data_IF_507537415774
#
_entry.id   IF_507537415774
#
_cell.length_a   1.000
_cell.length_b   1.000
_cell.length_c   1.000
_cell.angle_alpha   90.00
_cell.angle_beta   90.00
_cell.angle_gamma   90.00
#
_symmetry.space_group_name_H-M   'P 1'
#
loop_
_entity.id
_entity.type
_entity.pdbx_description
1 polymer ?
#
# COMPACT_ATOMS: atom_id res chain seq x y z
N UNK A 1 10.31 10.67 4.82
CA UNK A 1 9.18 10.01 4.17
C UNK A 1 9.08 9.17 5.56
N UNK A 2 7.85 8.81 5.95
CA UNK A 2 8.01 8.17 7.18
C UNK A 2 6.83 7.16 6.97
N UNK A 3 6.52 5.80 7.37
CA UNK A 3 5.57 4.53 7.45
C UNK A 3 4.85 5.37 8.22
N UNK A 4 3.84 5.16 8.43
CA UNK A 4 2.21 5.25 10.09
C UNK A 4 2.34 4.16 9.84
N UNK A 5 1.87 3.95 11.32
CA UNK A 5 1.60 2.67 11.63
C UNK A 5 0.30 2.04 11.68
N UNK A 6 -0.63 2.84 11.24
CA UNK A 6 -1.93 2.30 10.29
C UNK A 6 -1.42 1.85 8.56
N UNK A 7 -0.32 1.90 7.95
CA UNK A 7 0.29 1.72 7.27
C UNK A 7 0.41 0.53 7.24
N UNK A 8 1.45 0.23 8.14
CA UNK A 8 2.24 -0.74 8.55
C UNK A 8 1.07 -1.55 9.07
N UNK A 9 0.24 -1.55 10.03
CA UNK A 9 -0.33 -2.91 10.61
C UNK A 9 -1.86 -3.18 9.79
N UNK A 10 -2.12 -1.77 8.60
CA UNK A 10 -2.72 -2.11 8.06
C UNK A 10 -2.82 -3.47 6.73
N UNK A 11 -1.37 -2.73 5.89
CA UNK A 11 -0.55 -3.80 5.25
C UNK A 11 -0.48 -5.44 5.90
N UNK A 12 -0.24 -5.74 7.23
CA UNK A 12 0.10 -6.81 7.57
C UNK A 12 -1.15 -7.54 8.02
N UNK A 13 -2.78 -6.69 8.16
CA UNK A 13 -3.97 -7.42 8.64
C UNK A 13 -4.69 -8.00 7.18
N UNK A 14 -4.03 -6.81 6.15
CA UNK A 14 -4.65 -8.08 5.03
C UNK A 14 -3.53 -9.12 4.25
N UNK A 15 -2.36 -9.21 4.72
CA UNK A 15 -1.37 -10.01 4.67
C UNK A 15 -1.90 -11.16 5.41
N UNK A 16 -2.26 -10.91 6.31
CA UNK A 16 -2.97 -12.23 7.30
C UNK A 16 -4.21 -12.87 6.83
N UNK A 17 -4.82 -11.92 6.31
CA UNK A 17 -6.13 -12.55 5.65
C UNK A 17 -5.82 -12.88 4.51
N UNK A 18 -4.93 -12.50 3.82
CA UNK A 18 -4.74 -13.32 2.14
C UNK A 18 -3.93 -14.83 2.57
N UNK A 19 -3.55 -14.84 3.75
CA UNK A 19 -2.95 -16.35 3.85
C UNK A 19 -3.90 -16.65 4.62
N UNK A 20 -4.86 -16.85 5.15
CA UNK A 20 -6.12 -17.16 6.04
C UNK A 20 -6.77 -18.51 4.81
N UNK A 21 -7.04 -19.82 5.64
CA UNK A 21 -7.64 -20.57 4.59
C UNK A 21 -8.98 -20.86 5.35
N UNK A 22 -9.39 -20.25 6.03
CA UNK A 22 -10.78 -20.27 6.69
C UNK A 22 -11.43 -19.76 6.19
N UNK A 23 -12.53 -19.89 5.10
CA UNK A 23 -13.52 -19.42 4.43
C UNK A 23 -14.51 -18.13 5.14
N UNK A 24 -14.64 -18.58 6.34
CA UNK A 24 -15.58 -17.06 6.96
C UNK A 24 -14.18 -16.29 7.68
N UNK A 25 -12.94 -16.70 7.47
CA UNK A 25 -11.78 -15.72 7.70
C UNK A 25 -11.46 -15.83 9.00
N UNK A 26 -11.38 -14.43 9.58
CA UNK A 26 -10.08 -13.72 10.68
C UNK A 26 -11.18 -12.68 11.70
N UNK A 27 -11.54 -13.70 13.08
CA UNK A 27 -12.34 -12.60 13.71
C UNK A 27 -11.47 -11.47 14.63
N UNK A 28 -11.95 -10.47 14.97
CA UNK A 28 -10.92 -9.53 15.81
C UNK A 28 -10.25 -9.99 16.73
N UNK A 29 -10.86 -10.97 17.94
CA UNK A 29 -9.98 -11.61 18.60
C UNK A 29 -8.84 -12.01 17.95
N UNK A 30 -9.16 -12.90 16.96
CA UNK A 30 -7.98 -13.92 16.37
C UNK A 30 -6.94 -12.83 15.98
N UNK A 31 -7.30 -11.77 15.21
CA UNK A 31 -6.50 -10.78 14.52
C UNK A 31 -5.46 -10.00 15.73
N UNK A 32 -6.24 -9.63 16.75
CA UNK A 32 -5.74 -9.23 17.91
C UNK A 32 -4.19 -9.80 18.28
N UNK A 33 -4.61 -11.32 18.51
CA UNK A 33 -4.03 -12.34 18.71
C UNK A 33 -2.45 -12.12 17.94
N UNK A 34 -2.84 -12.62 16.38
CA UNK A 34 -1.78 -13.20 15.52
C UNK A 34 -1.10 -11.79 15.13
N UNK A 35 -1.28 -10.19 15.75
CA UNK A 35 -1.07 -9.26 15.32
C UNK A 35 -0.11 -8.54 16.70
N UNK A 36 -0.64 -9.13 17.86
CA UNK A 36 -0.03 -8.84 19.36
C UNK A 36 -0.63 -7.11 19.35
N UNK A 37 -1.38 -7.24 18.79
CA UNK A 37 -2.28 -5.65 18.85
C UNK A 37 -3.70 -5.06 19.64
N UNK A 38 -4.15 -4.56 19.78
CA UNK A 38 -5.22 -4.12 20.84
C UNK A 38 -6.74 -4.41 19.93
N UNK A 39 -7.82 -5.04 20.19
CA UNK A 39 -8.86 -5.64 19.87
C UNK A 39 -9.60 -4.21 19.09
N UNK A 40 -9.19 -3.09 20.03
CA UNK A 40 -9.76 -2.00 19.74
C UNK A 40 -9.13 -1.23 18.81
N UNK A 41 -7.69 -1.38 18.55
CA UNK A 41 -6.88 -1.16 17.16
C UNK A 41 -7.36 -1.49 15.90
N UNK A 42 -7.16 -2.69 15.99
CA UNK A 42 -8.39 -3.86 15.09
C UNK A 42 -9.17 -3.13 14.59
N UNK A 43 -10.15 -2.99 15.09
CA UNK A 43 -11.52 -2.36 14.94
C UNK A 43 -11.27 -1.39 14.15
N UNK A 44 -10.25 -0.36 14.35
CA UNK A 44 -10.76 0.81 13.59
C UNK A 44 -9.49 0.31 12.02
N UNK A 45 -8.71 -0.90 12.67
CA UNK A 45 -8.16 -1.01 10.98
C UNK A 45 -8.91 -1.38 9.97
N UNK A 46 -9.45 -2.95 10.50
CA UNK A 46 -10.37 -3.45 9.72
C UNK A 46 -11.91 -2.36 9.28
N UNK A 47 -11.91 -1.56 10.41
CA UNK A 47 -13.43 -0.25 9.37
C UNK A 47 -12.79 0.15 8.17
N UNK A 48 -11.31 0.86 8.61
CA UNK A 48 -10.83 1.49 8.02
C UNK A 48 -10.91 0.90 6.38
N UNK A 49 -10.48 -0.56 6.16
CA UNK A 49 -9.99 -1.50 5.11
C UNK A 49 -11.44 -1.73 4.60
N UNK A 50 -12.26 -2.18 5.32
CA UNK A 50 -13.86 -2.61 4.52
C UNK A 50 -13.94 -1.76 4.29
N UNK A 51 -13.95 -0.02 4.61
CA UNK A 51 -14.50 1.22 3.86
C UNK A 51 -14.22 1.42 2.46
N UNK A 52 -12.68 0.69 2.69
CA UNK A 52 -12.21 1.25 1.37
C UNK A 52 -12.43 -0.35 0.28
N UNK A 53 -12.77 -0.74 0.45
CA UNK A 53 -13.29 -2.05 -0.01
C UNK A 53 -12.38 -2.97 -0.42
N UNK A 54 -11.12 -3.09 0.68
CA UNK A 54 -10.15 -4.28 0.36
C UNK A 54 -10.68 -5.09 1.07
N UNK A 55 -11.45 -5.64 2.41
CA UNK A 55 -12.48 -6.48 3.05
C UNK A 55 -13.96 -6.32 3.27
N UNK A 56 -14.30 -7.46 3.60
CA UNK A 56 -15.60 -7.84 3.98
C UNK A 56 -15.52 -8.47 5.40
N UNK A 57 -16.84 -8.31 6.28
CA UNK A 57 -17.38 -8.69 6.56
C UNK A 57 -18.66 -10.16 6.46
N UNK A 58 -17.94 -11.27 7.34
CA UNK A 58 -18.66 -12.58 7.35
C UNK A 58 -19.69 -12.51 7.89
N UNK A 59 -21.08 -12.71 7.56
CA UNK A 59 -22.12 -13.24 8.33
C UNK A 59 -21.79 -14.45 9.28
N UNK A 60 -22.98 -14.17 10.48
CA UNK A 60 -23.01 -15.45 11.52
C UNK A 60 -21.95 -15.16 12.89
N UNK A 61 -22.48 -15.88 14.23
CA UNK A 61 -21.89 -16.05 15.49
C UNK A 61 -20.25 -16.08 15.37
N UNK A 62 -20.03 -16.64 14.55
CA UNK A 62 -18.62 -16.94 14.30
C UNK A 62 -17.66 -15.82 12.76
N UNK A 63 -18.55 -15.13 12.70
CA UNK A 63 -18.33 -14.20 11.37
C UNK A 63 -17.01 -13.79 11.69
N UNK A 64 -16.22 -13.57 10.88
CA UNK A 64 -14.53 -12.60 10.98
C UNK A 64 -14.67 -11.44 9.51
N UNK A 65 -13.25 -11.14 9.06
CA UNK A 65 -12.97 -10.49 7.61
C UNK A 65 -12.12 -11.33 7.19
N UNK A 66 -12.57 -11.37 5.32
CA UNK A 66 -12.14 -11.93 4.72
C UNK A 66 -11.81 -11.10 3.11
N UNK A 67 -10.79 -11.05 2.17
CA UNK A 67 -10.29 -10.32 1.43
C UNK A 67 -11.87 -10.10 0.53
N UNK A 68 -12.32 -8.71 0.44
CA UNK A 68 -13.14 -8.39 -0.26
C UNK A 68 -13.23 -9.03 -2.16
N UNK A 69 -11.46 -9.33 -2.56
CA UNK A 69 -11.42 -9.53 -3.74
C UNK A 69 -10.17 -10.49 -3.79
N UNK A 70 -9.99 -11.20 -5.08
CA UNK A 70 -8.95 -11.98 -4.80
C UNK A 70 -7.18 -11.17 -4.62
N UNK A 71 -6.19 -11.36 -3.88
CA UNK A 71 -4.75 -11.18 -3.58
C UNK A 71 -4.27 -10.71 -4.64
N UNK A 72 -4.47 -11.03 -6.24
CA UNK A 72 -3.78 -10.79 -6.96
C UNK A 72 -4.20 -9.40 -7.69
N UNK A 73 -5.86 -9.32 -7.17
CA UNK A 73 -6.26 -7.48 -8.03
C UNK A 73 -6.34 -6.80 -6.52
N UNK A 74 -5.43 -7.01 -5.80
CA UNK A 74 -5.20 -6.02 -4.50
C UNK A 74 -4.16 -5.62 -4.62
N UNK A 75 -3.63 -3.99 -5.35
CA UNK A 75 -2.62 -3.52 -6.03
C UNK A 75 -2.26 -2.55 -4.39
N UNK A 76 -0.48 -2.88 -4.02
CA UNK A 76 -0.33 -2.36 -2.91
C UNK A 76 -0.48 -0.59 -2.79
N UNK A 77 0.12 0.16 -4.15
CA UNK A 77 -0.29 1.22 -4.00
C UNK A 77 -1.57 1.58 -3.75
N UNK A 78 -2.51 1.32 -4.20
CA UNK A 78 -3.76 1.42 -4.19
C UNK A 78 -4.08 1.32 -1.99
N UNK A 79 -3.59 -0.20 -1.30
CA UNK A 79 -3.35 -0.49 -0.48
C UNK A 79 -2.98 1.02 0.72
N UNK A 80 -1.45 1.61 0.11
CA UNK A 80 -1.10 2.46 1.15
C UNK A 80 -1.60 4.16 0.77
N UNK A 81 -2.44 4.19 -0.38
CA UNK A 81 -3.05 5.43 -0.81
C UNK A 81 -4.40 5.33 0.44
N UNK A 82 -4.93 4.51 0.73
CA UNK A 82 -6.06 4.34 1.24
C UNK A 82 -6.07 4.58 3.07
N UNK A 83 -4.87 3.92 3.47
CA UNK A 83 -4.53 3.89 4.45
C UNK A 83 -3.63 5.17 5.51
N UNK A 84 -2.86 5.85 4.03
CA UNK A 84 -1.97 6.46 4.70
C UNK A 84 -2.15 8.47 3.77
N UNK A 85 -2.59 7.84 2.32
CA UNK A 85 -2.52 9.11 1.52
C UNK A 85 -1.49 9.09 0.67
N UNK A 86 -1.23 9.45 -0.50
CA UNK A 86 -0.20 9.93 -1.10
C UNK A 86 1.02 10.30 -0.62
N UNK A 87 2.29 10.26 -0.65
CA UNK A 87 3.05 10.92 0.18
C UNK A 87 3.38 12.29 -0.57
N UNK A 88 2.94 12.58 -1.96
CA UNK A 88 3.01 14.02 -1.88
C UNK A 88 1.75 14.34 -3.08
N UNK A 89 0.82 15.64 -2.93
CA UNK A 89 -0.06 15.83 -3.61
C UNK A 89 -0.23 17.46 -3.77
N UNK A 90 -0.81 17.57 -4.88
CA UNK A 90 -1.11 19.04 -4.76
C UNK A 90 -1.61 19.79 -3.93
N UNK A 91 -2.67 19.55 -3.08
CA UNK A 91 -3.09 20.36 -1.39
C UNK A 91 -2.06 20.73 -0.86
N UNK A 92 -0.64 19.70 -0.15
CA UNK A 92 0.28 19.60 0.42
C UNK A 92 1.11 21.46 0.09
N UNK A 93 0.59 22.04 -1.33
CA UNK A 93 1.33 23.21 -1.42
C UNK A 93 0.78 24.22 -0.65
N UNK A 94 -0.58 23.66 -0.80
CA UNK A 94 -1.99 24.76 -0.06
C UNK A 94 -1.63 24.62 1.43
N UNK A 95 -1.55 23.22 1.44
CA UNK A 95 -1.17 22.97 3.50
C UNK A 95 -0.23 24.01 4.29
N UNK A 96 1.09 24.23 3.14
CA UNK A 96 1.96 24.64 3.53
C UNK A 96 2.33 25.88 3.17
N UNK A 97 1.78 27.01 3.32
CA UNK A 97 2.07 28.12 2.70
C UNK A 97 2.74 29.29 3.66
N UNK A 98 3.26 28.68 4.66
CA UNK A 98 3.98 29.56 5.29
C UNK A 98 3.00 30.85 6.38
N UNK A 99 3.80 31.68 6.89
CA UNK A 99 3.19 32.67 7.73
C UNK A 99 2.73 33.69 6.85
N UNK A 100 2.20 33.52 5.49
CA UNK A 100 1.97 35.05 4.62
C UNK A 100 0.70 34.24 3.99
N UNK A 101 0.19 33.35 4.30
CA UNK A 101 -1.12 32.25 3.58
C UNK A 101 -1.09 31.96 2.13
N UNK A 102 0.29 32.62 1.15
CA UNK A 102 0.67 32.15 -0.17
C UNK A 102 2.17 31.46 -0.29
N UNK A 103 1.93 30.29 -0.76
CA UNK A 103 3.97 30.08 -0.99
C UNK A 103 4.37 31.16 -2.54
N UNK A 104 5.06 31.59 -1.43
CA UNK A 104 6.38 32.50 -2.49
C UNK A 104 6.64 32.00 -3.87
N UNK A 105 7.26 30.29 -3.56
CA UNK A 105 7.05 29.72 -4.70
C UNK A 105 5.75 29.35 -5.59
N UNK A 106 5.24 29.65 -5.53
CA UNK A 106 3.65 29.15 -6.19
C UNK A 106 3.81 28.73 -7.74
N UNK A 107 4.36 29.66 -8.73
CA UNK A 107 4.61 29.69 -9.62
C UNK A 107 5.98 28.71 -10.33
N UNK A 108 6.90 28.85 -9.53
CA UNK A 108 8.04 28.00 -9.64
C UNK A 108 8.71 27.67 -8.62
N UNK A 109 8.83 26.17 -8.87
CA UNK A 109 9.01 25.16 -7.60
C UNK A 109 9.93 24.37 -7.87
N UNK A 110 11.17 24.20 -7.80
CA UNK A 110 12.18 23.44 -8.06
C UNK A 110 12.27 21.60 -7.13
N UNK A 111 11.34 22.24 -5.73
CA UNK A 111 11.31 21.29 -4.57
C UNK A 111 10.10 20.64 -5.17
N UNK A 112 9.08 21.30 -5.76
CA UNK A 112 7.35 20.73 -5.60
C UNK A 112 7.94 19.35 -7.11
N UNK A 113 8.48 19.38 -8.29
CA UNK A 113 9.01 19.25 -8.90
C UNK A 113 9.91 17.70 -8.39
N UNK A 114 10.68 17.86 -7.68
CA UNK A 114 11.13 16.42 -7.19
C UNK A 114 10.55 15.61 -6.08
N UNK A 115 9.43 16.45 -5.49
CA UNK A 115 8.19 15.95 -4.81
C UNK A 115 7.45 15.05 -5.78
N UNK A 116 7.14 15.91 -6.87
CA UNK A 116 6.10 14.84 -7.73
C UNK A 116 6.68 13.77 -8.34
N UNK A 117 8.09 13.64 -9.08
CA UNK A 117 9.39 12.76 -9.60
C UNK A 117 9.06 11.30 -8.57
N UNK A 118 9.22 11.82 -7.29
CA UNK A 118 9.43 10.42 -6.43
C UNK A 118 8.16 10.05 -5.92
N UNK A 119 7.41 10.75 -6.14
CA UNK A 119 5.79 10.43 -5.63
C UNK A 119 5.42 9.43 -7.55
N UNK A 120 5.57 10.34 -8.20
CA UNK A 120 5.68 8.92 -9.41
C UNK A 120 6.41 7.68 -9.74
N UNK A 121 7.42 7.57 -8.95
CA UNK A 121 8.48 6.81 -9.14
C UNK A 121 7.64 5.82 -7.80
N UNK A 122 7.39 6.14 -7.06
CA UNK A 122 7.08 5.10 -5.75
C UNK A 122 5.85 4.55 -6.31
N UNK A 123 4.50 5.25 -7.21
CA UNK A 123 3.16 5.04 -7.60
C UNK A 123 4.18 3.68 -8.77
N UNK A 124 4.98 4.02 -9.53
CA UNK A 124 5.34 3.32 -10.91
C UNK A 124 5.78 1.82 -10.20
N UNK A 125 6.12 1.93 -8.68
CA UNK A 125 7.11 0.97 -8.91
C UNK A 125 5.76 0.05 -7.67
N UNK A 126 5.09 0.63 -6.86
CA UNK A 126 3.75 0.27 -6.17
C UNK A 126 2.47 -0.63 -6.75
N UNK A 127 2.50 0.21 -8.16
CA UNK A 127 1.41 -0.68 -9.28
C UNK A 127 1.45 -1.53 -9.93
N UNK A 128 2.89 -2.50 -9.30
CA UNK A 128 3.27 -3.66 -10.22
C UNK A 128 3.53 -4.54 -8.90
N UNK A 129 2.92 -4.21 -7.70
CA UNK A 129 3.12 -5.04 -6.70
C UNK A 129 1.84 -5.08 -6.06
N UNK A 130 1.06 -6.57 -6.00
CA UNK A 130 0.10 -7.22 -5.34
C UNK A 130 0.50 -7.29 -4.34
N UNK A 131 -1.11 -7.58 -3.84
CA UNK A 131 -1.08 -7.83 -2.07
C UNK A 131 -0.39 -9.91 -2.01
N UNK A 132 -0.61 -10.41 -3.13
CA UNK A 132 -0.15 -11.73 -3.73
C UNK A 132 1.02 -11.87 -3.27
N UNK A 133 1.90 -11.46 -3.82
CA UNK A 133 3.29 -10.86 -3.79
C UNK A 133 4.27 -10.55 -2.37
N UNK A 134 3.00 -10.20 -1.62
CA UNK A 134 3.89 -10.27 -0.03
C UNK A 134 3.24 -11.21 0.48
N UNK A 135 2.28 -12.38 0.49
CA UNK A 135 1.83 -13.68 0.61
C UNK A 135 2.53 -14.56 0.50
N UNK A 136 4.41 -14.79 0.80
CA UNK A 136 5.59 -14.94 0.81
C UNK A 136 6.43 -15.00 2.05
N UNK A 137 7.04 -15.68 2.13
CA UNK A 137 8.10 -16.16 3.05
C UNK A 137 9.04 -14.19 2.54
N UNK A 138 9.92 -13.38 3.81
CA UNK A 138 10.42 -12.64 3.01
C UNK A 138 12.01 -12.11 2.47
N UNK A 139 12.07 -14.05 2.45
CA UNK A 139 13.01 -14.22 1.12
C UNK A 139 12.44 -14.07 -0.29
N UNK A 140 11.41 -14.61 -0.19
CA UNK A 140 10.88 -15.28 -1.44
C UNK A 140 10.50 -13.45 -1.65
N UNK A 141 9.47 -12.48 -1.01
CA UNK A 141 9.19 -11.50 -1.14
C UNK A 141 10.16 -10.23 -1.66
N UNK A 142 11.48 -10.51 -0.93
CA UNK A 142 12.75 -9.71 -1.38
C UNK A 142 13.64 -10.00 -2.88
N UNK A 143 13.25 -11.15 -2.88
CA UNK A 143 13.98 -11.54 -3.97
C UNK A 143 13.09 -10.97 -5.06
N UNK A 144 11.49 -11.16 -5.30
CA UNK A 144 10.52 -10.51 -6.37
C UNK A 144 10.81 -9.07 -6.34
N UNK A 145 10.97 -8.03 -5.19
CA UNK A 145 11.36 -6.88 -5.48
C UNK A 145 12.73 -6.36 -5.97
N UNK A 146 13.23 -7.28 -5.69
CA UNK A 146 14.84 -6.66 -6.37
C UNK A 146 15.07 -6.91 -7.73
N UNK A 147 14.02 -8.38 -8.11
CA UNK A 147 13.58 -8.70 -9.43
C UNK A 147 13.15 -7.63 -10.36
N UNK A 148 12.06 -6.95 -9.59
CA UNK A 148 11.49 -5.98 -10.25
C UNK A 148 12.28 -4.51 -10.37
N UNK A 149 13.16 -4.12 -9.58
CA UNK A 149 13.99 -3.25 -9.59
C UNK A 149 15.15 -3.38 -10.63
N UNK A 150 15.41 -4.43 -11.33
CA UNK A 150 16.51 -4.82 -12.27
C UNK A 150 15.96 -3.47 -13.34
N UNK A 151 16.67 -3.02 -14.18
CA UNK A 151 16.84 -2.26 -15.46
C UNK A 151 15.86 -3.53 -16.44
N UNK A 152 14.86 -3.61 -16.53
CA UNK A 152 14.57 -4.61 -18.18
C UNK A 152 15.68 -4.12 -19.03
N UNK A 153 16.29 -4.98 -19.58
CA UNK A 153 17.29 -5.10 -20.63
C UNK A 153 16.24 -4.65 -21.70
N UNK A 154 15.57 -3.73 -22.14
CA UNK A 154 15.18 -3.12 -22.98
C UNK A 154 16.36 -2.71 -24.01
N UNK A 155 17.53 -2.38 -23.64
CA UNK A 155 18.42 -1.99 -24.74
C UNK A 155 19.17 -2.85 -25.59
N UNK A 156 19.27 -4.47 -24.98
CA UNK A 156 19.99 -5.06 -26.08
C UNK A 156 19.53 -5.68 -27.54
N UNK A 157 17.94 -5.02 -27.38
CA UNK A 157 16.93 -5.62 -28.51
C UNK A 157 17.28 -4.09 -29.40
N UNK A 158 17.40 -3.23 -29.15
CA UNK A 158 17.64 -1.73 -30.00
C UNK A 158 18.74 -1.81 -30.57
N UNK A 159 20.38 -2.46 -30.19
CA UNK A 159 21.58 -2.65 -30.61
C UNK A 159 21.32 -3.59 -31.72
N UNK A 160 20.45 -4.64 -31.60
CA UNK A 160 20.80 -6.12 -32.42
C UNK A 160 19.83 -5.74 -34.12
N UNK A 161 19.75 -4.76 -33.93
CA UNK A 161 18.22 -4.11 -35.56
C UNK A 161 18.83 -3.36 -35.84
N UNK A 162 20.37 -2.63 -35.87
CA UNK A 162 21.00 -1.75 -36.57
C UNK A 162 22.41 -2.11 -37.22
N UNK A 163 22.41 -3.55 -37.75
CA UNK A 163 23.46 -4.20 -38.24
C UNK A 163 23.07 -4.50 -39.70
#
# INVERSE_FOLDING_TARGET
MKITAQEEYGLRLLIRLAACKDSNGMTIPQLSEAEGLTAHYIAKLTRILRMKGFINSTPGNKGGYVLAKPSREIVINDVLKALGGPMFNEEFCGIHTGALKLCTNSVDCSARSLWQMIQYTLDQLLNNVTLHDLVNTEQESTKFLYEMLKPREVVKQMQAGLG
#
